data_IF_656465953104
#
_entry.id   IF_656465953104
#
_cell.length_a   1.000
_cell.length_b   1.000
_cell.length_c   1.000
_cell.angle_alpha   90.00
_cell.angle_beta   90.00
_cell.angle_gamma   90.00
#
_symmetry.space_group_name_H-M   'P 1'
#
loop_
_entity.id
_entity.type
_entity.pdbx_description
1 polymer ?
#
# COMPACT_ATOMS: atom_id res chain seq x y z
N UNK A 1 -9.12 -2.71 -8.84
CA UNK A 1 -9.35 -3.57 -7.55
C UNK A 1 -7.69 -4.48 -7.36
N UNK A 2 -6.67 -3.55 -6.65
CA UNK A 2 -5.65 -3.98 -6.58
C UNK A 2 -5.29 -5.05 -4.76
N UNK A 3 -6.57 -5.18 -4.55
CA UNK A 3 -6.81 -5.95 -3.69
C UNK A 3 -7.62 -5.95 -2.98
N UNK A 4 -8.81 -6.98 -4.16
CA UNK A 4 -10.57 -7.12 -3.63
C UNK A 4 -11.13 -7.35 -2.28
N UNK A 5 -10.30 -7.89 -1.50
CA UNK A 5 -10.17 -8.63 -0.28
C UNK A 5 -10.15 -8.45 1.48
N UNK A 6 -9.78 -6.82 1.16
CA UNK A 6 -9.00 -6.53 2.48
C UNK A 6 -9.87 -5.65 2.97
N UNK A 7 -9.81 -5.40 3.74
CA UNK A 7 -11.23 -4.20 4.53
C UNK A 7 -10.04 -2.97 4.95
N UNK A 8 -10.90 -1.49 4.80
CA UNK A 8 -9.63 -0.29 5.38
C UNK A 8 -9.41 -0.84 7.24
N UNK A 9 -10.25 -1.85 7.69
CA UNK A 9 -10.08 -2.61 9.11
C UNK A 9 -8.90 -3.75 8.98
N UNK A 10 -8.51 -4.04 8.40
CA UNK A 10 -7.57 -5.42 8.05
C UNK A 10 -6.53 -5.19 7.90
N UNK A 11 -6.53 -3.51 6.94
CA UNK A 11 -4.64 -2.81 6.00
C UNK A 11 -4.76 -1.66 7.67
N UNK A 12 -5.70 -1.96 8.60
CA UNK A 12 -5.00 -0.92 9.99
C UNK A 12 -4.48 -2.28 10.53
N UNK A 13 -5.27 -3.25 10.87
CA UNK A 13 -4.81 -4.36 11.78
C UNK A 13 -3.37 -5.24 11.20
N UNK A 14 -2.52 -4.82 10.08
CA UNK A 14 -2.07 -5.16 9.48
C UNK A 14 -0.81 -3.86 9.72
N UNK A 15 -0.79 -2.90 9.58
CA UNK A 15 -0.11 -1.47 10.32
C UNK A 15 0.41 -1.70 11.62
N UNK A 16 -1.00 -1.99 12.42
CA UNK A 16 -0.95 -2.01 13.93
C UNK A 16 0.02 -3.10 13.94
N UNK A 17 0.27 -4.21 13.54
CA UNK A 17 1.33 -4.97 13.89
C UNK A 17 2.38 -5.02 13.20
N UNK A 18 2.95 -4.62 12.11
CA UNK A 18 4.31 -4.25 11.32
C UNK A 18 4.77 -2.86 11.84
N UNK A 19 3.34 -2.11 12.96
CA UNK A 19 4.41 -0.60 13.39
C UNK A 19 4.94 -0.95 14.93
N UNK A 20 4.45 -2.50 15.69
CA UNK A 20 5.13 -2.80 16.49
C UNK A 20 6.88 -3.06 16.67
N UNK A 21 7.82 -3.32 15.46
CA UNK A 21 8.93 -3.46 15.63
C UNK A 21 9.32 -2.01 15.53
N UNK A 22 10.67 -1.44 15.97
CA UNK A 22 11.43 -0.33 15.65
C UNK A 22 12.10 0.15 14.90
N UNK A 23 11.32 0.25 13.25
CA UNK A 23 12.27 0.54 12.54
C UNK A 23 11.41 1.74 11.83
N UNK A 24 12.01 2.01 10.56
CA UNK A 24 11.97 2.95 10.00
C UNK A 24 10.75 3.01 8.75
N UNK A 25 10.59 4.09 8.38
CA UNK A 25 9.15 3.83 7.75
C UNK A 25 9.82 4.12 6.08
N UNK A 26 10.76 4.33 5.54
CA UNK A 26 11.15 4.18 4.53
C UNK A 26 11.87 2.77 3.81
N UNK A 27 12.45 1.98 5.60
CA UNK A 27 12.61 0.65 5.36
C UNK A 27 11.45 -0.31 5.20
N UNK A 28 10.36 0.03 6.06
CA UNK A 28 9.08 -0.23 5.77
C UNK A 28 8.00 -0.39 4.12
N UNK A 29 8.55 0.77 3.53
CA UNK A 29 7.52 0.61 2.14
C UNK A 29 7.74 0.07 1.34
N UNK A 30 9.15 -0.45 0.80
CA UNK A 30 9.07 -1.78 -0.11
C UNK A 30 8.88 -2.98 0.32
N UNK A 31 8.27 -3.54 1.89
CA UNK A 31 7.24 -4.43 2.03
C UNK A 31 5.72 -4.11 1.68
N UNK A 32 5.40 -2.67 1.21
CA UNK A 32 4.23 -2.58 1.12
C UNK A 32 3.63 -2.04 -0.17
N UNK A 33 4.76 -1.53 -0.78
CA UNK A 33 4.70 -0.43 -2.02
C UNK A 33 5.86 -1.44 -2.92
N UNK A 34 5.77 -1.32 -4.38
CA UNK A 34 6.71 -1.26 -5.52
C UNK A 34 7.86 -0.11 -5.00
N UNK A 35 9.17 -0.51 -5.13
CA UNK A 35 10.36 0.76 -5.28
C UNK A 35 9.81 2.11 -5.46
N UNK A 36 9.33 1.64 -7.01
CA UNK A 36 9.01 3.05 -8.07
C UNK A 36 8.24 3.96 -7.64
N UNK A 37 6.93 3.81 -6.64
CA UNK A 37 6.32 4.26 -5.53
C UNK A 37 6.80 5.33 -4.90
N UNK A 38 8.05 4.33 -3.84
CA UNK A 38 7.97 4.84 -2.50
C UNK A 38 8.56 6.37 -2.43
N UNK A 39 8.74 7.04 -2.83
CA UNK A 39 9.51 8.64 -3.29
C UNK A 39 7.78 8.96 -3.18
N UNK A 40 6.99 9.40 -3.95
CA UNK A 40 5.90 9.80 -4.36
C UNK A 40 5.04 9.28 -3.18
N UNK A 41 5.16 8.45 -2.56
CA UNK A 41 4.11 8.20 -1.35
C UNK A 41 4.66 8.53 -0.19
N UNK A 42 6.22 8.95 -0.20
CA UNK A 42 6.59 9.90 1.43
C UNK A 42 6.02 11.12 1.16
N UNK A 43 6.21 11.70 -0.20
CA UNK A 43 5.84 12.87 -0.16
C UNK A 43 4.38 12.95 0.37
N UNK A 44 3.37 12.12 -0.51
CA UNK A 44 2.08 12.12 -0.46
C UNK A 44 1.32 12.36 1.13
N UNK A 45 2.38 11.28 1.59
CA UNK A 45 2.11 10.91 3.32
C UNK A 45 2.56 11.86 4.17
N UNK A 46 3.66 13.19 3.96
CA UNK A 46 3.56 14.00 4.39
C UNK A 46 4.33 13.28 5.85
N UNK A 47 5.08 11.97 5.96
CA UNK A 47 5.38 11.35 6.99
C UNK A 47 7.23 11.11 6.69
N UNK A 48 7.93 11.72 7.88
CA UNK A 48 9.22 11.45 7.36
C UNK A 48 9.76 10.34 6.66
N UNK A 49 10.86 10.07 6.38
CA UNK A 49 11.24 8.79 5.89
C UNK A 49 12.01 8.31 7.04
N UNK A 50 12.37 8.81 7.83
CA UNK A 50 13.28 8.28 8.97
C UNK A 50 12.00 8.25 9.92
N UNK A 51 11.42 8.58 10.08
CA UNK A 51 10.12 8.34 11.21
C UNK A 51 10.05 6.85 11.44
N UNK A 52 9.84 6.83 12.85
CA UNK A 52 9.99 5.21 13.55
C UNK A 52 8.49 4.62 13.53
N UNK A 53 7.98 3.59 12.97
CA UNK A 53 6.84 3.16 12.50
C UNK A 53 5.95 3.12 13.96
N UNK A 54 7.10 3.41 15.20
CA UNK A 54 6.25 3.41 16.55
C UNK A 54 5.58 4.41 16.94
N UNK A 55 6.08 5.62 16.24
CA UNK A 55 5.93 6.75 16.32
C UNK A 55 4.75 7.01 15.39
N UNK A 56 4.15 6.84 14.22
CA UNK A 56 3.31 6.67 13.57
C UNK A 56 2.07 6.44 14.09
N UNK A 57 1.30 7.80 14.32
CA UNK A 57 -0.06 8.01 15.27
C UNK A 57 -1.00 7.25 14.06
N UNK A 58 -2.67 7.22 15.04
CA UNK A 58 -3.43 6.52 14.18
C UNK A 58 -3.96 7.48 13.10
N UNK A 59 -3.65 8.84 13.10
CA UNK A 59 -3.76 9.74 12.44
C UNK A 59 -3.29 9.72 11.02
N UNK A 60 -2.39 9.35 11.27
CA UNK A 60 -0.83 8.91 10.50
C UNK A 60 -1.20 7.73 9.39
N UNK A 61 -1.51 6.55 10.50
CA UNK A 61 -2.08 5.43 9.54
C UNK A 61 -3.29 5.72 8.88
N UNK A 62 -4.52 6.08 9.28
CA UNK A 62 -5.73 6.53 8.11
C UNK A 62 -4.71 7.15 7.37
N UNK A 63 -4.07 8.00 7.13
CA UNK A 63 -3.43 8.84 6.24
C UNK A 63 -3.04 7.50 4.85
N UNK A 64 -2.23 7.27 5.33
CA UNK A 64 -1.78 5.61 4.92
C UNK A 64 -2.87 4.91 4.37
N UNK A 65 -3.29 4.54 4.57
CA UNK A 65 -4.77 3.85 4.44
C UNK A 65 -5.88 4.43 3.75
N UNK A 66 -5.79 6.03 3.70
CA UNK A 66 -6.40 6.63 2.70
C UNK A 66 -5.57 6.50 1.36
N UNK A 67 -4.17 6.60 1.79
CA UNK A 67 -3.34 6.52 0.66
C UNK A 67 -3.20 5.85 -0.38
N UNK A 68 -3.24 4.55 0.44
CA UNK A 68 -3.21 3.18 -0.21
C UNK A 68 -4.48 2.79 -0.81
N UNK A 69 -5.56 3.19 -0.53
CA UNK A 69 -7.34 2.73 -0.37
C UNK A 69 -7.88 3.58 -1.63
N UNK A 70 -7.06 4.89 -1.61
CA UNK A 70 -7.19 6.00 -2.50
C UNK A 70 -5.73 6.54 -3.77
N UNK A 71 -5.04 5.79 -3.99
CA UNK A 71 -3.99 5.40 -4.53
C UNK A 71 -4.75 4.10 -5.51
N UNK A 72 -6.04 4.20 -5.52
CA UNK A 72 -6.77 3.67 -6.83
C UNK A 72 -5.80 4.77 -7.47
N UNK A 73 -5.02 3.98 -8.44
CA UNK A 73 -4.66 4.50 -9.78
C UNK A 73 -5.23 5.10 -11.00
N UNK A 74 -5.99 6.62 -10.39
CA UNK A 74 -6.75 7.19 -11.64
C UNK A 74 -6.13 6.82 -12.93
N UNK A 75 -6.50 5.83 -13.14
CA UNK A 75 -6.56 5.38 -14.49
C UNK A 75 -7.27 6.17 -15.48
N UNK A 76 -6.70 7.07 -15.52
CA UNK A 76 -7.80 8.40 -16.58
C UNK A 76 -7.91 7.54 -17.91
N UNK A 77 -7.79 6.93 -18.36
CA UNK A 77 -7.76 6.18 -20.33
C UNK A 77 -7.23 4.59 -19.71
N UNK A 78 -8.10 4.12 -20.14
CA UNK A 78 -8.11 2.51 -20.81
C UNK A 78 -7.83 3.36 -22.08
N UNK A 79 -6.34 3.10 -22.54
CA UNK A 79 -5.90 3.28 -24.26
C UNK A 79 -4.34 2.11 -23.90
N UNK A 80 -4.29 1.46 -25.36
CA UNK A 80 -5.47 0.62 -25.54
C UNK A 80 -5.02 -0.93 -25.43
N UNK A 81 -5.60 -2.01 -25.15
CA UNK A 81 -5.59 -3.39 -25.49
C UNK A 81 -4.21 -4.14 -25.48
N UNK A 82 -3.01 -3.87 -25.37
CA UNK A 82 -2.08 -4.55 -26.10
C UNK A 82 -0.95 -5.25 -24.90
N UNK A 83 -1.34 -5.21 -23.98
CA UNK A 83 0.23 -5.86 -22.68
C UNK A 83 -0.71 -6.80 -21.26
N UNK A 84 -1.99 -7.77 -22.19
CA UNK A 84 -2.08 -8.38 -21.52
C UNK A 84 -0.95 -9.51 -20.80
N UNK A 85 -0.55 -9.61 -19.65
CA UNK A 85 0.82 -10.63 -18.96
C UNK A 85 0.03 -10.84 -17.54
N UNK A 86 -0.39 -11.41 -17.33
CA UNK A 86 -0.84 -12.36 -16.65
C UNK A 86 -1.97 -12.72 -16.50
N UNK A 87 -2.17 -13.97 -17.27
CA UNK A 87 -3.67 -14.83 -17.51
C UNK A 87 -3.73 -15.17 -16.08
N UNK A 88 -5.61 -14.99 -15.97
CA UNK A 88 -6.18 -15.20 -15.11
C UNK A 88 -6.57 -16.73 -15.12
N UNK A 89 -6.51 -17.69 -14.16
CA UNK A 89 -7.02 -19.38 -14.70
C UNK A 89 -5.80 -20.27 -13.99
N UNK A 90 -6.22 -21.01 -13.56
CA UNK A 90 -7.15 -21.72 -12.65
C UNK A 90 -6.81 -22.95 -11.85
N UNK A 91 -7.60 -23.59 -10.83
CA UNK A 91 -7.50 -24.15 -9.57
C UNK A 91 -8.42 -24.49 -8.96
N UNK A 92 -9.46 -25.10 -9.29
CA UNK A 92 -10.48 -25.75 -7.98
C UNK A 92 -10.51 -26.82 -8.39
N UNK A 93 -9.74 -27.31 -6.99
CA UNK A 93 -9.67 -28.81 -6.65
C UNK A 93 -10.56 -29.69 -7.76
N UNK A 94 -9.69 -31.11 -7.80
CA UNK A 94 -10.37 -32.16 -7.44
C UNK A 94 -9.73 -32.99 -6.54
#
# INVERSE_FOLDING_TARGET
NLKPAVSVEDLDARLVSDFVQPRLFKNYLPELLPRIMIPVFLELSGIPADESLNKIRAKDRKRIIELLTNFRLTVKRARSADEAIVTAGGGSIK
#
